data_IF_094657975392
#
_entry.id   IF_094657975392
#
_cell.length_a   1.000
_cell.length_b   1.000
_cell.length_c   1.000
_cell.angle_alpha   90.00
_cell.angle_beta   90.00
_cell.angle_gamma   90.00
#
_symmetry.space_group_name_H-M   'P 1'
#
loop_
_entity.id
_entity.type
_entity.pdbx_description
1 polymer ?
#
# COMPACT_ATOMS: atom_id res chain seq x y z
N UNK A 1 38.95 20.91 -6.06
CA UNK A 1 40.10 20.28 -6.56
C UNK A 1 40.13 18.52 -6.80
N UNK A 2 39.62 18.28 -7.52
CA UNK A 2 39.63 16.23 -7.67
C UNK A 2 41.16 16.16 -7.89
N UNK A 3 41.63 15.80 -6.39
CA UNK A 3 42.99 14.28 -6.75
C UNK A 3 43.12 13.43 -7.80
N UNK A 4 44.23 13.87 -8.69
CA UNK A 4 44.20 12.77 -9.65
C UNK A 4 44.54 11.63 -8.70
N UNK A 5 44.01 10.69 -9.17
CA UNK A 5 44.13 9.23 -8.02
C UNK A 5 45.53 8.59 -8.90
N UNK A 6 46.40 8.28 -8.35
CA UNK A 6 47.75 7.83 -8.71
C UNK A 6 47.68 6.33 -9.56
N UNK A 7 48.42 6.27 -10.79
CA UNK A 7 47.91 4.93 -11.74
C UNK A 7 47.63 3.48 -11.10
N UNK A 8 49.17 3.37 -10.10
CA UNK A 8 48.40 2.51 -9.07
C UNK A 8 47.45 2.38 -8.63
N UNK A 9 47.04 3.22 -7.29
CA UNK A 9 45.69 3.09 -7.02
C UNK A 9 44.15 2.83 -7.51
N UNK A 10 44.70 3.26 -8.82
CA UNK A 10 43.82 2.87 -9.82
C UNK A 10 43.25 1.74 -9.90
N UNK A 11 44.54 0.70 -10.22
CA UNK A 11 44.76 -0.74 -10.49
C UNK A 11 44.16 -1.49 -8.84
N UNK A 12 43.77 -0.79 -7.88
CA UNK A 12 43.94 -1.41 -6.66
C UNK A 12 42.29 -1.18 -7.07
N UNK A 13 42.25 -0.30 -6.75
CA UNK A 13 40.63 0.25 -6.98
C UNK A 13 39.86 -1.09 -7.96
N UNK A 14 40.57 -1.39 -8.97
CA UNK A 14 39.51 -2.04 -10.25
C UNK A 14 39.87 -3.17 -9.36
N UNK A 15 40.58 -3.99 -9.30
CA UNK A 15 41.10 -5.04 -8.19
C UNK A 15 40.13 -5.34 -7.31
N UNK A 16 39.84 -4.64 -5.96
CA UNK A 16 38.80 -4.68 -5.31
C UNK A 16 37.42 -4.51 -5.64
N UNK A 17 36.88 -3.71 -6.67
CA UNK A 17 35.88 -3.81 -7.36
C UNK A 17 35.55 -5.40 -7.83
N UNK A 18 36.87 -6.03 -8.94
CA UNK A 18 36.62 -6.85 -9.02
C UNK A 18 36.28 -8.12 -8.33
N UNK A 19 37.10 -8.27 -7.39
CA UNK A 19 37.00 -9.33 -6.00
C UNK A 19 35.54 -9.04 -5.62
N UNK A 20 35.09 -8.07 -5.29
CA UNK A 20 33.65 -7.79 -4.69
C UNK A 20 32.42 -8.43 -5.64
N UNK A 21 32.69 -8.25 -7.10
CA UNK A 21 31.75 -8.49 -8.24
C UNK A 21 31.90 -10.38 -7.97
N UNK A 22 33.23 -10.79 -7.96
CA UNK A 22 33.60 -11.91 -8.01
C UNK A 22 32.55 -12.79 -6.61
N UNK A 23 33.02 -12.11 -5.45
CA UNK A 23 32.10 -12.55 -4.25
C UNK A 23 30.49 -13.00 -4.66
N UNK A 24 29.93 -11.78 -5.48
CA UNK A 24 28.53 -11.83 -5.22
C UNK A 24 27.97 -12.74 -6.31
N UNK A 25 28.91 -13.75 -7.21
CA UNK A 25 28.77 -14.71 -8.33
C UNK A 25 28.63 -16.19 -7.36
N UNK A 26 29.16 -16.19 -6.46
CA UNK A 26 28.89 -17.28 -5.41
C UNK A 26 28.08 -17.35 -4.70
N UNK A 27 26.75 -16.56 -4.69
CA UNK A 27 26.20 -16.21 -3.75
C UNK A 27 24.83 -17.16 -4.63
N UNK A 28 24.10 -18.15 -4.35
CA UNK A 28 22.66 -18.79 -5.38
C UNK A 28 21.97 -18.06 -4.84
N UNK A 29 21.54 -17.03 -5.98
CA UNK A 29 20.70 -15.68 -5.88
C UNK A 29 19.24 -16.77 -6.21
N UNK A 30 19.31 -17.40 -6.59
CA UNK A 30 18.59 -18.12 -7.56
C UNK A 30 17.33 -19.26 -6.52
N UNK A 31 17.81 -19.14 -5.17
CA UNK A 31 16.86 -20.17 -4.07
C UNK A 31 16.73 -19.59 -2.84
N UNK A 32 17.54 -17.81 -2.62
CA UNK A 32 17.04 -17.40 -1.27
C UNK A 32 15.65 -16.66 -1.47
N UNK A 33 14.87 -17.30 -0.41
CA UNK A 33 13.44 -16.62 -0.07
C UNK A 33 13.94 -15.08 0.59
N UNK A 34 15.20 -14.53 0.60
CA UNK A 34 15.49 -13.28 1.00
C UNK A 34 15.33 -11.97 0.58
N UNK A 35 14.55 -12.05 -0.80
CA UNK A 35 13.71 -10.84 -1.72
C UNK A 35 12.76 -11.29 -2.06
N UNK A 36 11.75 -12.19 -1.15
CA UNK A 36 9.98 -11.96 -1.20
C UNK A 36 9.86 -10.56 -0.65
N UNK A 37 9.51 -9.69 -0.65
CA UNK A 37 8.88 -8.18 -0.78
C UNK A 37 7.65 -8.02 -1.54
N UNK A 38 6.99 -9.85 -1.55
CA UNK A 38 5.50 -9.93 -1.72
C UNK A 38 4.94 -9.15 -0.28
N UNK A 39 3.60 -8.76 -0.64
CA UNK A 39 2.66 -8.42 0.40
C UNK A 39 2.25 -9.58 1.05
N UNK A 40 2.03 -9.80 2.26
CA UNK A 40 2.29 -10.83 3.26
C UNK A 40 0.63 -10.16 4.02
N UNK A 41 1.19 -8.86 4.41
CA UNK A 41 0.01 -8.35 5.44
C UNK A 41 -0.14 -6.90 5.13
N UNK A 42 -2.10 -6.70 4.89
CA UNK A 42 -2.30 -5.86 4.84
C UNK A 42 -3.16 -5.48 6.17
N UNK A 43 -2.85 -4.55 6.46
CA UNK A 43 -3.69 -3.47 7.64
C UNK A 43 -4.42 -2.52 7.34
N UNK A 44 -5.40 -2.65 7.30
CA UNK A 44 -6.56 -1.65 7.58
C UNK A 44 -7.25 -1.13 8.75
N UNK A 45 -7.32 0.12 8.88
CA UNK A 45 -7.88 1.16 10.26
C UNK A 45 -8.92 1.66 10.13
N UNK A 46 -9.46 2.25 11.08
CA UNK A 46 -10.45 3.77 10.98
C UNK A 46 -11.73 3.34 10.25
N UNK A 47 -12.39 2.32 10.22
CA UNK A 47 -13.81 1.82 9.85
C UNK A 47 -14.03 1.03 11.05
N UNK A 48 -15.03 0.35 11.36
CA UNK A 48 -15.96 -0.31 11.71
C UNK A 48 -14.89 -1.87 11.68
N UNK A 49 -14.77 -2.95 12.59
CA UNK A 49 -13.93 -4.46 12.58
C UNK A 49 -14.47 -4.72 11.00
N UNK A 50 -16.27 -4.87 10.81
CA UNK A 50 -16.28 -5.66 9.95
C UNK A 50 -15.59 -4.76 8.57
N UNK A 51 -15.76 -3.40 8.09
CA UNK A 51 -15.45 -3.03 7.16
C UNK A 51 -14.22 -2.62 6.91
N UNK A 52 -13.00 -2.38 8.00
CA UNK A 52 -12.15 -2.71 7.84
C UNK A 52 -11.62 -4.30 7.49
N UNK A 53 -12.22 -5.58 7.37
CA UNK A 53 -11.90 -6.43 7.11
C UNK A 53 -12.53 -6.47 5.65
N UNK A 54 -13.13 -6.30 5.49
CA UNK A 54 -13.85 -6.14 4.00
C UNK A 54 -13.00 -5.48 3.07
N UNK A 55 -12.41 -4.60 3.54
CA UNK A 55 -11.34 -3.51 2.89
C UNK A 55 -9.77 -3.89 2.70
N UNK A 56 -9.50 -4.77 4.07
CA UNK A 56 -8.63 -5.36 3.40
C UNK A 56 -8.05 -6.83 2.77
N UNK A 57 -9.92 -7.77 2.69
CA UNK A 57 -9.99 -8.17 1.20
C UNK A 57 -10.03 -7.92 -0.03
N UNK A 58 -10.38 -6.87 -0.18
CA UNK A 58 -10.46 -5.92 -1.27
C UNK A 58 -9.35 -5.53 -1.70
N UNK A 59 -8.67 -5.07 -0.92
CA UNK A 59 -6.81 -4.73 -1.00
C UNK A 59 -5.76 -5.76 -1.50
N UNK A 60 -6.21 -7.13 -0.63
CA UNK A 60 -5.40 -8.10 -0.70
C UNK A 60 -5.61 -8.46 -2.10
N UNK A 61 -6.97 -8.56 -2.62
CA UNK A 61 -7.70 -9.41 -3.76
C UNK A 61 -6.02 -8.26 -5.23
N UNK A 62 -6.10 -7.14 -5.18
CA UNK A 62 -5.40 -6.08 -6.26
C UNK A 62 -3.96 -6.77 -6.22
N UNK A 63 -3.54 -7.00 -5.05
CA UNK A 63 -1.94 -6.95 -4.60
C UNK A 63 -1.81 -8.31 -4.62
N UNK A 64 -1.16 -8.87 -6.10
CA UNK A 64 -0.79 -9.71 -5.62
C UNK A 64 1.12 -9.43 -6.24
N UNK A 65 1.13 -8.52 -6.14
CA UNK A 65 2.59 -7.83 -6.72
C UNK A 65 3.65 -7.23 -5.30
N UNK A 66 4.73 -7.51 -5.58
CA UNK A 66 5.91 -7.03 -4.55
C UNK A 66 5.84 -5.59 -4.19
N UNK A 67 5.39 -5.50 -2.95
CA UNK A 67 5.91 -4.45 -2.60
C UNK A 67 6.11 -2.69 -2.74
N UNK A 68 7.11 -3.12 -3.70
CA UNK A 68 7.85 -1.56 -4.40
C UNK A 68 7.41 -1.42 -5.64
N UNK A 69 6.16 -2.23 -6.09
CA UNK A 69 5.72 -2.58 -7.52
C UNK A 69 4.12 -1.79 -7.44
N UNK A 70 3.79 -1.66 -6.03
CA UNK A 70 2.66 -1.03 -6.26
C UNK A 70 2.23 0.12 -6.89
N UNK A 71 1.49 0.03 -8.07
CA UNK A 71 0.30 1.31 -8.34
C UNK A 71 -0.45 2.21 -7.23
N UNK A 72 0.22 3.38 -7.24
CA UNK A 72 -0.66 4.05 -6.29
C UNK A 72 -2.36 4.50 -6.66
N UNK A 73 -2.04 4.45 -8.23
CA UNK A 73 -3.44 4.60 -8.44
C UNK A 73 -4.56 3.40 -8.29
N UNK A 74 -3.90 2.22 -8.28
CA UNK A 74 -4.73 1.13 -8.12
C UNK A 74 -5.42 0.44 -7.04
N UNK A 75 -4.91 1.52 -5.55
CA UNK A 75 -5.02 1.76 -4.23
C UNK A 75 -6.57 2.91 -4.46
N UNK A 76 -6.02 4.11 -4.92
CA UNK A 76 -6.80 5.15 -4.54
C UNK A 76 -8.00 4.76 -5.33
N UNK A 77 -8.25 4.33 -6.68
CA UNK A 77 -9.26 3.68 -7.55
C UNK A 77 -10.22 2.74 -5.97
N UNK A 78 -9.58 2.11 -5.36
CA UNK A 78 -10.62 1.00 -4.86
C UNK A 78 -11.05 1.24 -3.41
N UNK A 79 -9.95 2.56 -2.76
CA UNK A 79 -10.61 3.02 -1.80
C UNK A 79 -11.28 4.30 -2.31
N UNK A 80 -11.58 4.49 -2.99
CA UNK A 80 -12.39 5.63 -3.44
C UNK A 80 -13.83 5.47 -3.77
N UNK A 81 -14.14 3.83 -4.23
CA UNK A 81 -15.12 3.11 -4.42
C UNK A 81 -16.35 2.97 -2.87
N UNK A 82 -15.08 3.22 -2.24
CA UNK A 82 -15.83 3.12 -0.74
C UNK A 82 -16.43 3.91 -0.36
N UNK A 83 -17.81 4.81 -0.13
CA UNK A 83 -18.36 6.16 -0.10
C UNK A 83 -17.91 6.04 1.90
N UNK A 84 -17.84 5.53 2.66
CA UNK A 84 -17.77 5.21 4.36
C UNK A 84 -16.43 5.88 4.20
N UNK A 85 -15.26 6.51 3.50
CA UNK A 85 -13.94 6.76 3.04
C UNK A 85 -13.85 8.39 2.58
N UNK A 86 -13.82 9.46 4.02
CA UNK A 86 -13.44 10.84 3.45
C UNK A 86 -12.07 10.61 3.14
N UNK A 87 -11.33 10.34 3.88
CA UNK A 87 -9.35 10.67 3.49
C UNK A 87 -8.62 8.83 4.09
N UNK A 88 -7.29 9.09 3.12
CA UNK A 88 -7.28 7.60 3.49
C UNK A 88 -5.33 7.94 3.53
N UNK A 89 -4.46 7.05 4.80
CA UNK A 89 -2.83 7.57 4.34
C UNK A 89 -2.88 5.77 4.18
N UNK A 90 -1.49 5.70 2.88
CA UNK A 90 -1.08 4.50 2.53
C UNK A 90 0.46 4.46 3.12
N UNK A 91 1.19 3.54 4.02
CA UNK A 91 2.01 3.45 4.25
C UNK A 91 2.69 2.27 4.20
N UNK A 92 3.93 1.92 3.62
CA UNK A 92 4.86 0.92 3.07
C UNK A 92 5.73 0.13 4.24
N UNK A 93 5.57 -0.67 5.18
CA UNK A 93 6.22 -1.20 6.00
C UNK A 93 6.97 -2.28 5.34
N UNK A 94 8.27 -1.72 5.25
CA UNK A 94 8.96 -2.90 4.48
C UNK A 94 9.13 -4.16 5.98
N UNK A 95 9.29 -5.28 5.32
CA UNK A 95 9.53 -5.59 3.93
C UNK A 95 8.34 -6.21 3.01
N UNK A 96 7.08 -6.27 3.81
CA UNK A 96 6.03 -6.92 3.10
C UNK A 96 4.63 -6.52 3.65
N UNK A 97 4.39 -5.10 4.54
CA UNK A 97 3.31 -4.70 5.01
C UNK A 97 3.15 -3.71 4.38
N UNK A 98 1.35 -3.28 3.74
CA UNK A 98 0.91 -2.42 3.87
C UNK A 98 -0.35 -1.81 4.95
N UNK A 99 0.18 -0.73 5.31
CA UNK A 99 -0.88 0.12 6.52
C UNK A 99 -1.46 0.92 5.77
N UNK A 100 -2.67 0.85 5.86
CA UNK A 100 -3.70 1.87 5.01
C UNK A 100 -4.66 2.40 6.42
N UNK A 101 -4.46 3.84 6.68
CA UNK A 101 -5.31 4.70 7.98
C UNK A 101 -6.15 4.79 7.00
N UNK A 102 -7.90 4.93 7.74
CA UNK A 102 -8.18 5.72 6.91
C UNK A 102 -9.36 6.82 7.27
N UNK A 103 -9.69 7.44 7.62
CA UNK A 103 -10.93 8.68 8.51
C UNK A 103 -12.23 8.02 7.88
N UNK A 104 -12.63 8.02 8.68
CA UNK A 104 -14.39 7.50 8.20
C UNK A 104 -14.75 8.97 7.82
N UNK A 105 -15.53 8.91 6.50
CA UNK A 105 -16.80 10.28 6.65
C UNK A 105 -17.99 10.64 7.87
N UNK A 106 -18.16 11.46 7.77
CA UNK A 106 -19.14 11.83 8.70
C UNK A 106 -20.24 12.25 8.06
N UNK A 107 -21.51 12.11 8.92
CA UNK A 107 -23.02 11.69 8.09
C UNK A 107 -23.28 13.57 8.76
N UNK A 108 -23.65 14.13 7.28
CA UNK A 108 -24.30 15.55 7.43
C UNK A 108 -25.78 15.84 7.26
N UNK A 109 -26.41 15.02 6.95
CA UNK A 109 -27.63 14.71 6.62
C UNK A 109 -28.51 13.33 6.12
N UNK A 110 -29.68 13.39 5.64
CA UNK A 110 -30.23 12.49 5.39
C UNK A 110 -31.23 13.44 4.19
N UNK A 111 -31.22 12.31 2.87
CA UNK A 111 -31.85 12.56 1.71
C UNK A 111 -32.95 11.85 1.79
N UNK A 112 -33.86 11.81 1.22
CA UNK A 112 -34.89 10.74 0.67
C UNK A 112 -34.94 11.15 -1.30
N UNK A 113 -34.51 10.16 -2.03
CA UNK A 113 -34.36 9.92 -3.38
C UNK A 113 -35.37 9.55 -4.06
N UNK A 114 -36.09 9.22 -4.36
CA UNK A 114 -37.57 8.37 -4.98
C UNK A 114 -37.60 7.29 -4.11
N UNK A 115 -38.00 7.53 -2.78
CA UNK A 115 -38.35 6.87 -1.74
C UNK A 115 -37.43 6.10 -1.09
N UNK A 116 -35.95 6.34 -1.67
CA UNK A 116 -35.16 5.65 -0.64
C UNK A 116 -34.24 6.84 0.02
N UNK A 117 -33.58 6.45 1.08
CA UNK A 117 -33.43 7.39 2.15
C UNK A 117 -31.68 6.78 2.00
N UNK A 118 -30.73 8.32 1.87
CA UNK A 118 -29.11 8.14 2.10
C UNK A 118 -28.77 9.45 2.87
N UNK A 119 -27.74 8.46 3.57
CA UNK A 119 -26.68 10.07 4.10
C UNK A 119 -26.13 10.50 3.28
N UNK A 120 -26.24 11.88 3.08
CA UNK A 120 -25.11 12.47 2.62
C UNK A 120 -24.29 12.61 3.70
N UNK A 121 -22.80 11.80 2.85
CA UNK A 121 -21.51 12.44 3.78
C UNK A 121 -20.74 13.36 3.85
N UNK A 122 -19.75 13.70 4.17
CA UNK A 122 -18.65 14.92 4.47
C UNK A 122 -17.56 15.25 3.10
N UNK A 123 -17.77 13.89 2.48
CA UNK A 123 -16.94 13.65 1.26
C UNK A 123 -17.52 13.53 0.44
N UNK A 124 -19.17 14.28 -0.13
CA UNK A 124 -20.18 14.55 -0.68
C UNK A 124 -20.77 13.33 -1.79
N UNK A 125 -20.53 11.80 -1.19
CA UNK A 125 -21.16 11.12 -1.55
C UNK A 125 -22.12 10.47 -0.54
N UNK A 126 -22.95 9.74 -1.55
CA UNK A 126 -24.39 8.86 -0.93
C UNK A 126 -24.05 8.04 -0.07
N UNK A 127 -24.51 7.37 0.62
CA UNK A 127 -24.22 6.33 1.66
C UNK A 127 -25.70 5.59 1.94
N UNK A 128 -26.18 4.56 1.14
CA UNK A 128 -27.40 3.70 1.81
C UNK A 128 -27.27 3.61 2.93
N UNK A 129 -28.52 3.83 3.51
CA UNK A 129 -29.42 3.95 4.89
C UNK A 129 -29.34 2.41 5.55
N UNK A 130 -29.36 1.50 4.33
CA UNK A 130 -29.54 0.23 5.01
C UNK A 130 -28.39 -0.50 5.17
N UNK A 131 -27.45 0.17 4.44
CA UNK A 131 -25.58 -0.32 4.83
C UNK A 131 -25.65 0.00 5.78
N UNK A 132 -25.83 1.19 6.23
CA UNK A 132 -25.26 1.51 7.98
C UNK A 132 -25.33 1.06 8.85
N UNK A 133 -26.92 0.05 8.74
CA UNK A 133 -27.67 -0.32 9.86
C UNK A 133 -27.11 -1.93 10.37
N UNK A 134 -26.08 -2.36 9.10
CA UNK A 134 -25.45 -4.04 9.29
C UNK A 134 -24.41 -4.13 9.62
N UNK A 135 -23.74 -2.81 9.63
CA UNK A 135 -22.38 -2.77 10.62
C UNK A 135 -22.08 -1.67 12.19
N UNK A 136 -23.59 -2.22 12.76
CA UNK A 136 -23.80 -1.78 14.40
C UNK A 136 -23.47 -3.01 14.85
#
# INVERSE_FOLDING_TARGET
>A
MLQKIDKKNKVYIYLLIYFLLSTLNNIHFTNSNFFKFNIDNVKVSGLSDKNNLKTTEEIKKILFENIFLIKKEVLLKTLEKNNLINSFEIKKIYPNTLEVKIEKTEFLGIVNINGNFFFIGSNGKFIDYRNTKKGS
#
